data_IF_001180784296
#
_entry.id   IF_001180784296
#
_cell.length_a   1.000
_cell.length_b   1.000
_cell.length_c   1.000
_cell.angle_alpha   90.00
_cell.angle_beta   90.00
_cell.angle_gamma   90.00
#
_symmetry.space_group_name_H-M   'P 1'
#
loop_
_entity.id
_entity.type
_entity.pdbx_description
1 polymer ?
#
# COMPACT_ATOMS: atom_id res chain seq x y z
N UNK A 1 16.69 -65.95 -11.16
CA UNK A 1 16.82 -64.75 -10.33
C UNK A 1 17.33 -63.62 -11.65
N UNK A 2 16.49 -62.27 -11.12
CA UNK A 2 17.31 -61.32 -12.33
C UNK A 2 16.75 -60.15 -10.76
N UNK A 3 17.81 -59.87 -10.41
CA UNK A 3 18.01 -58.81 -9.82
C UNK A 3 17.91 -57.10 -10.94
N UNK A 4 17.12 -56.45 -10.39
CA UNK A 4 16.93 -55.35 -11.34
C UNK A 4 16.78 -54.08 -10.17
N UNK A 5 18.14 -53.12 -10.75
CA UNK A 5 18.43 -52.47 -9.30
C UNK A 5 17.62 -50.88 -10.30
N UNK A 6 17.22 -50.39 -9.62
CA UNK A 6 16.08 -49.28 -9.74
C UNK A 6 16.89 -48.13 -9.31
N UNK A 7 17.95 -47.52 -10.36
CA UNK A 7 18.05 -45.94 -9.63
C UNK A 7 17.24 -44.86 -9.48
N UNK A 8 16.96 -44.38 -8.34
CA UNK A 8 16.07 -43.13 -7.79
C UNK A 8 16.96 -42.14 -8.51
N UNK A 9 16.49 -41.19 -9.36
CA UNK A 9 16.88 -40.05 -9.43
C UNK A 9 16.32 -38.97 -8.59
N UNK A 10 17.23 -38.88 -7.67
CA UNK A 10 16.53 -37.69 -6.39
C UNK A 10 16.44 -36.21 -7.57
N UNK A 11 15.35 -35.95 -7.69
CA UNK A 11 15.01 -34.70 -8.52
C UNK A 11 14.89 -33.21 -7.30
N UNK A 12 16.02 -32.41 -7.53
CA UNK A 12 16.29 -31.50 -6.73
C UNK A 12 15.24 -30.84 -7.27
N UNK A 13 14.29 -29.95 -6.27
CA UNK A 13 13.23 -28.76 -7.27
C UNK A 13 14.57 -27.49 -7.12
N UNK A 14 13.95 -27.07 -8.42
CA UNK A 14 14.90 -25.73 -8.62
C UNK A 14 14.40 -24.56 -7.79
N UNK A 15 15.16 -23.90 -7.06
CA UNK A 15 14.42 -23.05 -6.39
C UNK A 15 14.55 -21.67 -7.18
N UNK A 16 13.41 -21.82 -7.68
CA UNK A 16 13.00 -20.58 -8.69
C UNK A 16 12.79 -19.14 -7.89
N UNK A 17 14.18 -18.73 -7.89
CA UNK A 17 14.25 -17.31 -7.17
C UNK A 17 12.76 -16.68 -7.18
N UNK A 18 11.72 -16.67 -6.44
CA UNK A 18 10.71 -16.40 -5.98
C UNK A 18 11.13 -14.78 -5.67
N UNK A 19 10.69 -13.95 -6.57
CA UNK A 19 10.45 -11.81 -6.59
C UNK A 19 10.47 -12.16 -4.47
N UNK A 20 11.28 -10.93 -4.54
CA UNK A 20 11.19 -11.00 -2.38
C UNK A 20 9.54 -10.43 -2.33
N UNK A 21 9.34 -11.11 -1.35
CA UNK A 21 8.25 -10.80 -1.06
C UNK A 21 7.77 -9.40 0.32
N UNK A 22 6.80 -9.06 -0.02
CA UNK A 22 6.14 -7.71 1.04
C UNK A 22 6.62 -8.11 2.10
N UNK A 23 7.56 -7.20 2.80
CA UNK A 23 8.13 -7.85 4.56
C UNK A 23 6.83 -7.18 5.37
N UNK A 24 7.35 -7.95 6.81
CA UNK A 24 5.94 -7.34 7.77
C UNK A 24 6.48 -5.38 8.27
N UNK A 25 5.82 -5.05 8.25
CA UNK A 25 6.15 -3.54 8.34
C UNK A 25 6.88 -3.42 9.75
N UNK A 26 7.83 -2.85 8.98
CA UNK A 26 9.35 -2.45 10.09
C UNK A 26 9.97 -3.25 10.45
N UNK A 27 10.05 -4.77 10.45
CA UNK A 27 11.16 -5.84 10.44
C UNK A 27 11.74 -6.07 9.58
N UNK A 28 12.17 -5.57 8.32
CA UNK A 28 13.29 -5.56 7.32
C UNK A 28 14.35 -4.88 7.59
N UNK A 29 15.37 -5.39 7.20
CA UNK A 29 17.19 -4.93 7.12
C UNK A 29 16.82 -3.90 6.27
N UNK A 30 17.94 -2.95 6.24
CA UNK A 30 18.29 -2.65 5.19
C UNK A 30 18.53 -3.24 3.90
N UNK A 31 19.25 -4.29 4.26
CA UNK A 31 19.28 -5.50 2.17
C UNK A 31 18.41 -6.03 2.10
N UNK A 32 17.06 -6.10 2.69
CA UNK A 32 16.28 -6.65 2.40
C UNK A 32 15.24 -5.38 2.01
N UNK A 33 15.10 -3.85 2.53
CA UNK A 33 14.58 -3.01 1.70
C UNK A 33 15.01 -2.36 0.40
N UNK A 34 16.21 -2.65 0.02
CA UNK A 34 17.31 -2.49 -1.29
C UNK A 34 16.53 -3.64 -2.33
N UNK A 35 16.65 -4.75 -1.44
CA UNK A 35 16.49 -6.18 -2.72
C UNK A 35 14.96 -6.00 -3.11
N UNK A 36 14.36 -4.78 -2.76
CA UNK A 36 12.80 -4.64 -3.66
C UNK A 36 12.96 -3.74 -4.71
N UNK A 37 14.30 -3.07 -4.74
CA UNK A 37 14.08 -2.42 -6.17
C UNK A 37 14.76 -3.54 -6.88
N UNK A 38 13.20 -3.77 -7.96
CA UNK A 38 13.85 -4.82 -8.97
C UNK A 38 13.26 -3.63 -10.21
N UNK A 39 13.55 -4.76 -11.56
CA UNK A 39 13.38 -4.03 -13.10
C UNK A 39 13.92 -2.65 -13.00
N UNK A 40 14.28 -2.31 -14.48
CA UNK A 40 14.93 -0.74 -14.73
C UNK A 40 13.84 0.35 -14.36
N UNK A 41 14.48 1.12 -13.90
CA UNK A 41 13.59 2.50 -13.57
C UNK A 41 14.40 3.87 -14.13
N UNK A 42 13.55 4.53 -14.73
CA UNK A 42 14.11 5.75 -15.43
C UNK A 42 14.80 6.55 -14.67
N UNK A 43 16.33 7.20 -15.24
CA UNK A 43 16.83 7.73 -14.12
C UNK A 43 16.25 9.14 -13.07
N UNK A 44 15.14 10.08 -13.92
CA UNK A 44 14.47 11.16 -13.73
C UNK A 44 13.72 10.79 -12.57
N UNK A 45 13.15 9.71 -13.08
CA UNK A 45 11.68 9.02 -11.72
C UNK A 45 12.01 9.90 -10.31
N UNK A 46 11.37 10.79 -10.01
CA UNK A 46 11.51 11.14 -8.56
C UNK A 46 11.91 9.87 -7.12
N UNK A 47 10.85 9.11 -7.10
CA UNK A 47 10.53 8.25 -5.76
C UNK A 47 10.04 7.11 -6.72
N UNK A 48 10.27 5.71 -5.68
CA UNK A 48 9.68 4.45 -6.56
C UNK A 48 8.62 4.07 -5.16
N UNK A 49 7.68 3.73 -5.72
CA UNK A 49 6.80 2.66 -4.61
C UNK A 49 7.50 1.29 -4.52
N UNK A 50 8.37 0.81 -4.13
CA UNK A 50 9.47 -0.02 -3.77
C UNK A 50 7.95 -1.42 -3.54
N UNK A 51 6.92 -1.19 -2.74
CA UNK A 51 5.62 -1.86 -2.07
C UNK A 51 4.44 -1.02 -1.45
N UNK A 52 3.77 -1.25 -2.03
CA UNK A 52 2.39 -0.90 -1.62
C UNK A 52 1.28 -1.95 -0.61
N UNK A 53 1.55 -2.04 0.37
CA UNK A 53 0.80 -3.38 0.98
C UNK A 53 -0.31 -2.67 1.75
N UNK A 54 -1.59 -2.57 1.29
CA UNK A 54 -3.04 -2.18 1.86
C UNK A 54 -4.18 -3.38 3.18
N UNK A 55 -4.53 -3.31 4.23
CA UNK A 55 -4.92 -4.07 4.98
C UNK A 55 -6.52 -3.42 5.27
N UNK A 56 -7.46 -3.85 4.78
CA UNK A 56 -9.15 -3.59 4.96
C UNK A 56 -9.51 -4.38 5.68
N UNK A 57 -9.81 -4.37 6.73
CA UNK A 57 -10.60 -4.74 7.33
C UNK A 57 -11.90 -4.65 8.51
N UNK A 58 -13.05 -5.37 8.13
CA UNK A 58 -14.56 -5.12 8.50
C UNK A 58 -14.86 -6.16 9.00
N UNK A 59 -16.04 -5.21 10.18
CA UNK A 59 -16.14 -6.20 11.21
C UNK A 59 -17.86 -6.67 10.92
N UNK A 60 -18.32 -7.00 11.91
CA UNK A 60 -19.51 -7.87 11.71
C UNK A 60 -20.51 -6.52 11.70
N UNK A 61 -20.29 -4.90 12.54
CA UNK A 61 -21.12 -3.50 11.79
C UNK A 61 -20.65 -3.13 10.98
N UNK A 62 -19.51 -3.46 9.82
CA UNK A 62 -20.13 -2.82 8.74
C UNK A 62 -18.55 -1.50 8.99
N UNK A 63 -17.93 -1.40 10.32
CA UNK A 63 -16.52 -0.80 10.73
C UNK A 63 -15.83 -0.63 9.93
N UNK A 64 -14.73 -0.38 9.21
CA UNK A 64 -13.40 -0.62 8.63
C UNK A 64 -12.63 -0.27 9.60
N UNK A 65 -10.94 -1.01 9.59
CA UNK A 65 -9.89 -0.53 9.59
C UNK A 65 -8.63 -0.61 8.62
N UNK A 66 -8.57 0.55 8.17
CA UNK A 66 -7.17 0.55 6.81
C UNK A 66 -5.98 0.45 7.67
N UNK A 67 -5.18 0.19 7.10
CA UNK A 67 -3.62 0.42 7.58
C UNK A 67 -2.84 0.16 5.97
N UNK A 68 -2.32 0.90 5.62
CA UNK A 68 -1.19 1.40 4.51
C UNK A 68 -0.06 1.21 5.17
N UNK A 69 0.45 0.04 4.48
CA UNK A 69 2.42 -0.06 5.10
C UNK A 69 2.84 0.57 3.30
N UNK A 70 3.58 1.05 3.56
CA UNK A 70 4.38 1.38 2.25
C UNK A 70 6.24 1.91 2.27
N UNK A 71 6.57 1.10 1.22
CA UNK A 71 8.17 1.41 1.01
C UNK A 71 7.93 2.00 -0.26
N UNK A 72 9.19 3.01 -0.11
CA UNK A 72 9.64 4.09 -0.88
C UNK A 72 10.81 4.25 -1.04
N UNK A 73 11.71 4.70 -2.42
CA UNK A 73 12.82 4.85 -2.85
C UNK A 73 13.06 6.33 -2.88
N UNK A 74 13.87 7.05 -2.52
CA UNK A 74 13.88 8.35 -3.29
C UNK A 74 14.77 8.45 -4.08
N UNK A 75 14.87 9.06 -5.16
CA UNK A 75 15.63 9.06 -6.41
C UNK A 75 16.26 10.52 -6.91
N UNK A 76 15.81 11.44 -6.99
CA UNK A 76 16.35 12.78 -7.28
C UNK A 76 15.96 13.76 -6.63
N UNK A 77 16.39 14.54 -6.44
CA UNK A 77 16.28 15.89 -5.68
C UNK A 77 14.98 16.63 -5.79
N UNK A 78 13.76 16.18 -6.93
CA UNK A 78 12.83 16.56 -6.70
C UNK A 78 11.69 15.65 -5.73
N UNK A 79 12.07 14.44 -6.04
CA UNK A 79 11.68 13.22 -5.08
C UNK A 79 11.77 13.80 -3.37
N UNK A 80 13.04 14.48 -2.77
CA UNK A 80 13.17 14.77 -1.70
C UNK A 80 12.50 16.02 -1.60
N UNK A 81 11.97 16.60 -2.61
CA UNK A 81 11.15 18.28 -2.27
C UNK A 81 9.51 17.69 -2.05
N UNK A 82 9.25 16.32 -3.19
CA UNK A 82 7.74 15.91 -3.10
C UNK A 82 7.56 14.98 -2.69
N UNK A 83 8.36 13.73 -1.66
CA UNK A 83 8.04 12.85 -0.96
C UNK A 83 8.50 12.91 0.50
N UNK A 84 8.95 14.41 0.37
CA UNK A 84 9.65 14.15 2.27
C UNK A 84 8.07 14.40 3.45
N UNK A 85 7.19 13.95 2.95
CA UNK A 85 6.20 13.87 4.30
C UNK A 85 4.92 12.45 4.20
N UNK A 86 4.54 12.80 5.41
CA UNK A 86 3.64 11.73 5.56
C UNK A 86 2.08 12.48 5.50
N UNK A 87 1.18 12.31 5.23
CA UNK A 87 -0.57 12.58 5.60
C UNK A 87 -1.10 11.54 5.30
N UNK A 88 -2.40 11.53 6.52
CA UNK A 88 -3.44 11.29 6.42
C UNK A 88 -4.21 11.87 7.01
N UNK A 89 -5.54 11.77 6.24
CA UNK A 89 -6.58 12.43 6.12
C UNK A 89 -8.12 11.33 6.44
N UNK A 90 -9.02 12.13 7.46
CA UNK A 90 -10.06 11.29 8.26
C UNK A 90 -10.81 12.34 8.25
N UNK A 91 -11.86 11.79 8.75
CA UNK A 91 -13.55 12.81 9.18
C UNK A 91 -13.76 12.11 10.74
N UNK A 92 -13.21 13.05 11.67
CA UNK A 92 -13.72 12.61 12.77
C UNK A 92 -15.64 12.15 13.02
N UNK A 93 -16.09 12.47 12.17
CA UNK A 93 -17.79 12.15 12.50
C UNK A 93 -17.97 10.28 12.63
N UNK A 94 -17.00 10.03 11.58
CA UNK A 94 -17.14 8.33 11.74
C UNK A 94 -15.60 7.67 11.65
N UNK A 95 -14.37 8.41 12.00
CA UNK A 95 -13.23 7.57 12.03
C UNK A 95 -12.12 8.67 12.88
N UNK A 96 -11.55 7.56 13.69
CA UNK A 96 -11.01 8.10 14.78
C UNK A 96 -9.43 8.44 14.45
N UNK A 97 -8.91 9.51 14.73
CA UNK A 97 -7.70 10.45 14.23
C UNK A 97 -6.94 9.25 13.96
N UNK A 98 -5.95 9.39 12.59
CA UNK A 98 -5.32 8.24 12.52
C UNK A 98 -4.25 7.97 13.15
N UNK A 99 -3.39 6.77 13.09
CA UNK A 99 -2.53 6.62 13.74
C UNK A 99 -1.02 6.45 13.06
N UNK A 100 0.34 7.33 12.80
CA UNK A 100 1.59 7.32 11.51
C UNK A 100 2.42 6.65 12.26
N UNK A 101 2.84 6.12 11.57
CA UNK A 101 4.60 5.79 12.31
C UNK A 101 5.48 5.62 10.90
N UNK A 102 6.78 5.63 10.83
CA UNK A 102 7.55 5.73 9.83
C UNK A 102 8.80 5.75 10.67
N UNK A 103 10.26 4.88 9.42
CA UNK A 103 11.67 5.11 9.62
C UNK A 103 12.24 5.42 8.08
N UNK A 104 13.30 5.91 8.26
CA UNK A 104 13.85 6.49 7.50
C UNK A 104 15.34 5.90 7.37
N UNK A 105 15.70 4.94 6.18
CA UNK A 105 16.86 4.49 5.80
C UNK A 105 18.04 5.85 5.53
N UNK A 106 18.55 6.36 5.88
CA UNK A 106 19.48 7.35 5.14
C UNK A 106 21.19 7.36 5.70
N UNK A 107 22.01 7.51 4.55
CA UNK A 107 23.11 6.99 5.14
C UNK A 107 23.55 5.70 6.08
N UNK A 108 22.69 4.63 5.36
CA UNK A 108 22.96 3.21 5.99
C UNK A 108 22.24 3.43 7.27
N UNK A 109 21.58 4.09 8.00
CA UNK A 109 20.69 4.10 9.19
C UNK A 109 19.39 4.41 9.21
N UNK A 110 19.12 3.90 10.08
CA UNK A 110 17.04 4.25 10.27
C UNK A 110 16.97 5.05 11.37
N UNK A 111 16.47 6.19 10.98
CA UNK A 111 15.78 7.15 11.77
C UNK A 111 14.24 7.48 11.81
N UNK A 112 13.53 6.74 13.13
CA UNK A 112 11.87 6.98 12.99
C UNK A 112 11.62 8.30 13.07
N UNK A 113 10.43 8.20 12.77
CA UNK A 113 9.35 9.82 12.86
C UNK A 113 9.28 10.25 14.08
N UNK A 114 9.65 11.25 15.00
CA UNK A 114 9.35 11.69 16.24
C UNK A 114 7.86 12.42 16.16
N UNK A 115 6.97 11.20 17.06
CA UNK A 115 5.94 11.54 17.22
C UNK A 115 5.32 12.99 17.42
N UNK A 116 6.22 14.04 17.92
CA UNK A 116 5.74 15.24 18.57
C UNK A 116 6.05 16.25 16.94
N UNK A 117 6.55 15.70 16.13
CA UNK A 117 6.54 16.28 14.78
C UNK A 117 5.22 16.17 14.12
N UNK A 118 4.22 15.03 14.72
CA UNK A 118 2.76 15.17 13.63
C UNK A 118 1.68 16.28 14.21
N UNK A 119 1.58 17.07 12.95
CA UNK A 119 0.68 18.28 13.55
C UNK A 119 -0.86 18.11 12.62
N UNK A 120 -1.77 18.68 13.14
CA UNK A 120 -2.63 18.84 11.79
C UNK A 120 -3.20 20.16 11.40
N UNK A 121 -2.69 20.46 9.99
CA UNK A 121 -2.73 21.68 9.72
C UNK A 121 -4.51 21.81 9.36
N UNK A 122 -4.11 23.16 9.74
CA UNK A 122 -5.81 23.58 9.62
C UNK A 122 -6.84 23.05 8.29
N UNK A 123 -8.02 22.80 7.76
CA UNK A 123 -8.71 22.41 6.35
C UNK A 123 -8.11 23.68 5.55
N UNK A 124 -7.51 23.11 4.82
CA UNK A 124 -7.87 24.03 3.00
C UNK A 124 -9.16 23.81 2.25
N UNK A 125 -9.97 24.22 3.03
CA UNK A 125 -11.41 24.58 1.96
C UNK A 125 -11.23 25.24 0.63
N UNK A 126 -11.30 24.42 -0.79
CA UNK A 126 -10.86 24.82 -1.66
C UNK A 126 -12.03 25.19 -2.24
N UNK A 127 -13.21 24.54 -2.04
CA UNK A 127 -14.31 24.74 -2.07
C UNK A 127 -15.73 26.32 -1.32
N UNK A 128 -15.69 27.48 -1.61
CA UNK A 128 -16.32 28.93 -0.85
C UNK A 128 -17.44 28.21 -0.61
N UNK A 129 -17.82 26.91 -0.42
CA UNK A 129 -19.17 26.59 -0.40
C UNK A 129 -19.81 25.20 0.37
N UNK A 130 -18.77 24.75 1.09
CA UNK A 130 -19.13 23.53 1.28
C UNK A 130 -18.20 23.39 2.81
N UNK A 131 -18.90 23.24 3.52
CA UNK A 131 -18.07 23.03 5.20
C UNK A 131 -17.46 21.76 5.20
N UNK A 132 -16.53 21.25 5.22
CA UNK A 132 -15.89 20.06 5.30
C UNK A 132 -15.47 19.72 6.41
N UNK A 133 -15.65 18.45 7.79
CA UNK A 133 -15.18 18.38 8.70
C UNK A 133 -13.99 17.40 8.43
N UNK A 134 -13.34 17.34 7.43
CA UNK A 134 -12.23 16.43 7.26
C UNK A 134 -11.08 17.29 7.71
N UNK A 135 -10.58 16.32 8.27
CA UNK A 135 -8.94 16.76 9.17
C UNK A 135 -7.88 16.24 8.20
N UNK A 136 -6.51 16.30 8.50
CA UNK A 136 -5.35 15.75 7.94
C UNK A 136 -4.25 16.33 9.46
N UNK A 137 -3.59 15.30 9.46
CA UNK A 137 -2.26 14.69 10.15
C UNK A 137 -1.21 14.85 9.08
N UNK A 138 0.01 15.74 9.38
CA UNK A 138 0.67 15.83 8.42
C UNK A 138 2.04 15.68 8.97
N UNK A 139 3.43 14.70 9.19
CA UNK A 139 4.80 15.04 9.69
C UNK A 139 5.66 14.97 8.42
N UNK A 140 7.19 15.57 8.59
CA UNK A 140 8.38 15.78 7.70
C UNK A 140 8.77 14.23 8.06
N UNK A 141 8.85 13.55 6.90
CA UNK A 141 10.19 12.37 7.31
C UNK A 141 11.53 12.91 7.70
N UNK A 142 12.15 12.07 8.37
CA UNK A 142 13.27 12.50 9.45
C UNK A 142 14.53 12.03 8.10
N UNK A 143 15.49 13.37 8.21
CA UNK A 143 16.54 13.29 7.24
C UNK A 143 16.34 12.86 5.55
N UNK A 144 15.66 12.97 5.08
CA UNK A 144 15.22 12.36 3.87
C UNK A 144 16.46 13.08 3.24
N UNK A 145 16.99 12.56 1.98
CA UNK A 145 17.91 12.85 0.80
C UNK A 145 17.67 11.59 -0.57
N UNK A 146 18.34 12.06 -1.39
CA UNK A 146 18.55 10.75 -2.59
C UNK A 146 19.30 9.45 -2.42
N UNK A 147 18.35 8.60 -2.56
CA UNK A 147 18.58 7.31 -1.98
C UNK A 147 18.47 7.00 -0.97
N UNK A 148 17.62 7.53 0.14
CA UNK A 148 16.81 7.63 1.00
C UNK A 148 15.55 6.05 0.48
N UNK A 149 15.37 5.33 1.87
CA UNK A 149 14.19 4.34 1.86
C UNK A 149 13.33 4.67 3.01
N UNK A 150 11.95 5.16 2.39
CA UNK A 150 11.12 5.19 3.31
C UNK A 150 10.68 4.19 3.76
N UNK A 151 9.93 3.94 4.73
CA UNK A 151 8.94 2.80 5.10
C UNK A 151 8.02 3.36 6.34
N UNK A 152 6.50 3.51 5.91
CA UNK A 152 5.44 4.01 6.84
C UNK A 152 4.56 3.17 6.89
N UNK A 153 3.81 3.27 8.15
CA UNK A 153 2.38 2.71 8.68
C UNK A 153 1.71 3.87 8.44
N UNK A 154 0.21 3.82 7.85
CA UNK A 154 -0.99 4.56 8.43
C UNK A 154 -2.12 3.71 8.95
N UNK A 155 -2.39 3.80 10.59
CA UNK A 155 -4.10 3.12 10.81
C UNK A 155 -4.99 3.73 11.02
N UNK A 156 -5.99 3.45 10.02
CA UNK A 156 -7.04 4.56 10.56
C UNK A 156 -8.25 3.31 10.44
N UNK A 157 -9.17 4.20 12.04
CA UNK A 157 -10.28 3.38 12.07
C UNK A 157 -10.96 3.63 12.47
N UNK A 158 -12.21 3.09 11.48
CA UNK A 158 -13.83 3.88 11.74
C UNK A 158 -14.54 3.17 12.62
N UNK A 159 -15.03 4.68 13.28
CA UNK A 159 -16.00 4.00 15.11
C UNK A 159 -17.51 3.83 14.75
N UNK A 160 -17.64 4.28 13.55
CA UNK A 160 -19.12 4.30 12.99
C UNK A 160 -19.13 3.94 10.94
N UNK A 161 -19.62 2.76 10.42
CA UNK A 161 -19.62 2.91 9.36
C UNK A 161 -19.95 4.02 8.60
N UNK A 162 -18.97 4.24 7.55
CA UNK A 162 -19.39 5.54 6.75
C UNK A 162 -20.43 5.26 5.53
N UNK A 163 -20.94 4.39 5.41
CA UNK A 163 -22.16 4.16 4.57
C UNK A 163 -23.22 2.77 4.86
N UNK A 164 -24.15 2.54 4.88
CA UNK A 164 -25.26 1.44 5.16
C UNK A 164 -24.64 -0.05 5.27
N UNK A 165 -25.40 -1.16 5.58
CA UNK A 165 -24.77 -2.29 5.00
C UNK A 165 -23.97 -2.38 4.67
N UNK A 166 -24.00 -2.06 3.39
CA UNK A 166 -23.13 -2.07 2.03
C UNK A 166 -21.85 -1.18 2.53
N UNK A 167 -21.25 -1.86 2.31
CA UNK A 167 -19.25 -1.29 2.24
C UNK A 167 -19.23 -0.95 0.96
N UNK A 168 -18.82 0.14 0.17
CA UNK A 168 -18.51 0.32 -0.73
C UNK A 168 -16.54 0.88 -0.56
N UNK A 169 -15.85 0.09 -1.08
CA UNK A 169 -14.51 0.42 -1.30
C UNK A 169 -14.03 0.23 -2.37
N UNK A 170 -13.18 1.31 -2.67
CA UNK A 170 -12.16 1.46 -4.13
C UNK A 170 -10.75 1.61 -3.86
N UNK A 171 -9.93 0.93 -4.41
CA UNK A 171 -8.50 1.04 -4.07
C UNK A 171 -7.96 1.25 -5.79
N UNK A 172 -7.34 2.25 -5.98
CA UNK A 172 -6.04 2.43 -6.90
C UNK A 172 -4.99 1.92 -6.60
N UNK A 173 -4.18 0.98 -7.46
CA UNK A 173 -2.40 0.78 -8.00
C UNK A 173 -1.90 1.64 -8.48
N UNK A 174 -3.14 2.50 -9.17
CA UNK A 174 -1.63 3.28 -9.85
C UNK A 174 -1.18 4.50 -8.94
N UNK A 175 -0.15 5.14 -9.24
CA UNK A 175 1.16 6.24 -8.61
C UNK A 175 1.38 6.68 -9.82
N UNK A 176 1.64 8.33 -8.89
CA UNK A 176 1.88 9.14 -10.16
C UNK A 176 3.92 9.06 -10.12
N UNK A 177 4.21 7.72 -9.79
CA UNK A 177 5.03 7.40 -9.59
C UNK A 177 5.53 5.75 -10.21
N UNK A 178 6.19 5.03 -10.26
CA UNK A 178 6.26 3.31 -10.50
C UNK A 178 6.24 2.82 -9.42
N UNK A 179 4.91 1.86 -9.16
CA UNK A 179 5.02 0.93 -7.84
C UNK A 179 5.63 -0.58 -8.48
N UNK A 180 6.32 -1.08 -7.67
CA UNK A 180 6.96 -2.22 -7.83
C UNK A 180 6.41 -3.80 -7.54
N UNK A 181 5.32 -3.58 -6.46
CA UNK A 181 4.69 -4.65 -5.40
C UNK A 181 3.59 -4.46 -5.13
N UNK A 182 2.44 -4.43 -5.21
CA UNK A 182 1.50 -4.04 -4.68
C UNK A 182 0.24 -5.24 -3.91
N UNK A 183 -0.25 -5.31 -2.98
CA UNK A 183 -1.23 -6.04 -2.08
C UNK A 183 -2.08 -5.70 -1.50
N UNK A 184 -3.14 -5.80 -1.88
CA UNK A 184 -4.47 -5.57 -1.07
C UNK A 184 -5.57 -6.49 -0.58
N UNK A 185 -5.35 -6.10 0.55
CA UNK A 185 -5.66 -7.53 1.99
C UNK A 185 -6.86 -7.05 1.96
N UNK A 186 -8.43 -7.67 1.99
CA UNK A 186 -9.52 -7.31 2.64
C UNK A 186 -9.96 -8.49 3.00
N UNK A 187 -10.16 -8.17 4.50
CA UNK A 187 -11.30 -9.60 5.32
C UNK A 187 -12.32 -8.84 5.69
N UNK A 188 -13.65 -9.58 6.05
CA UNK A 188 -14.81 -9.34 6.63
C UNK A 188 -15.13 -10.59 7.28
N UNK A 189 -15.93 -9.68 8.16
CA UNK A 189 -16.75 -11.30 9.53
C UNK A 189 -18.20 -11.46 8.97
N UNK A 190 -18.49 -12.34 8.70
CA UNK A 190 -19.61 -12.34 8.49
C UNK A 190 -20.66 -12.26 7.40
N UNK A 191 -19.98 -11.25 6.74
CA UNK A 191 -20.62 -10.50 5.36
C UNK A 191 -19.61 -11.83 4.31
N UNK A 192 -20.75 -11.43 3.39
CA UNK A 192 -19.67 -11.79 1.67
C UNK A 192 -19.24 -10.41 0.81
N UNK A 193 -17.36 -10.76 0.12
CA UNK A 193 -17.04 -9.75 -0.23
C UNK A 193 -17.32 -10.21 -1.88
N UNK A 194 -17.63 -9.29 -2.08
CA UNK A 194 -17.62 -8.74 -4.03
C UNK A 194 -16.70 -8.22 -4.24
N UNK A 195 -16.10 -8.16 -5.05
CA UNK A 195 -15.41 -7.34 -5.68
C UNK A 195 -15.42 -7.45 -7.25
N UNK A 196 -14.82 -6.20 -8.23
CA UNK A 196 -14.56 -6.08 -9.82
C UNK A 196 -13.04 -5.61 -9.98
N UNK A 197 -12.61 -6.25 -10.79
CA UNK A 197 -11.20 -5.92 -11.25
C UNK A 197 -11.56 -4.90 -12.65
N UNK A 198 -10.44 -3.92 -12.39
CA UNK A 198 -10.64 -2.77 -13.72
C UNK A 198 -9.54 -2.55 -14.09
N UNK A 199 -8.53 -2.73 -15.35
CA UNK A 199 -7.62 -2.73 -15.85
C UNK A 199 -6.57 -3.27 -15.00
N UNK A 200 -6.59 -4.83 -14.41
CA UNK A 200 -5.66 -5.56 -13.18
C UNK A 200 -5.47 -7.02 -14.42
N UNK A 201 -4.81 -6.69 -15.73
CA UNK A 201 -4.72 -8.10 -16.47
C UNK A 201 -3.89 -9.00 -15.36
N UNK A 202 -4.67 -10.08 -15.98
CA UNK A 202 -3.95 -11.06 -15.60
C UNK A 202 -3.99 -11.44 -13.67
N UNK A 203 -4.68 -10.42 -13.12
CA UNK A 203 -4.78 -10.64 -11.97
C UNK A 203 -5.69 -11.57 -11.27
N UNK A 204 -5.32 -12.73 -10.40
CA UNK A 204 -6.33 -13.62 -9.89
C UNK A 204 -6.28 -13.53 -8.38
N UNK A 205 -7.82 -13.14 -7.50
CA UNK A 205 -7.97 -12.72 -6.10
C UNK A 205 -7.24 -14.06 -5.58
N UNK A 206 -6.82 -14.41 -4.91
CA UNK A 206 -6.83 -15.32 -3.63
C UNK A 206 -7.76 -15.71 -2.15
N UNK A 207 -8.71 -16.03 -2.56
CA UNK A 207 -9.97 -15.95 -1.77
C UNK A 207 -9.47 -17.10 -0.48
N UNK A 208 -9.82 -16.75 1.06
CA UNK A 208 -9.96 -17.91 2.26
C UNK A 208 -10.84 -17.60 3.07
N UNK A 209 -11.81 -18.44 3.57
CA UNK A 209 -12.59 -18.31 5.02
C UNK A 209 -11.94 -19.49 6.09
N UNK A 210 -11.91 -18.59 7.17
CA UNK A 210 -11.48 -19.16 8.72
C UNK A 210 -12.68 -18.90 9.52
N UNK A 211 -13.18 -19.77 10.26
CA UNK A 211 -14.55 -19.36 10.81
C UNK A 211 -15.15 -18.25 9.83
N UNK A 212 -15.84 -17.66 10.95
CA UNK A 212 -17.13 -16.51 10.33
C UNK A 212 -15.71 -15.08 8.99
N UNK A 213 -14.85 -15.33 9.08
CA UNK A 213 -14.08 -14.26 8.61
C UNK A 213 -13.61 -15.28 7.41
N UNK A 214 -13.70 -13.78 6.28
CA UNK A 214 -13.74 -14.25 4.82
C UNK A 214 -12.48 -13.31 4.31
N UNK A 215 -11.62 -13.83 3.74
CA UNK A 215 -10.34 -12.77 3.36
C UNK A 215 -10.33 -12.76 1.83
N UNK A 216 -9.74 -11.81 1.05
CA UNK A 216 -9.43 -12.04 -0.42
C UNK A 216 -8.21 -10.94 -0.26
N UNK A 217 -7.50 -11.59 -1.14
CA UNK A 217 -6.06 -10.95 -1.39
C UNK A 217 -5.80 -10.61 -2.88
N UNK A 218 -5.66 -9.28 -3.23
CA UNK A 218 -5.02 -9.23 -4.44
C UNK A 218 -3.72 -8.59 -4.21
N UNK A 219 -3.21 -9.55 -5.44
CA UNK A 219 -1.63 -9.04 -5.34
C UNK A 219 -1.32 -8.69 -7.05
N UNK A 220 -0.35 -7.82 -7.20
CA UNK A 220 -0.54 -7.41 -8.24
C UNK A 220 1.39 -6.75 -8.34
N UNK A 221 1.85 -7.29 -9.68
CA UNK A 221 3.21 -6.78 -9.69
C UNK A 221 3.30 -5.22 -10.14
N UNK A 222 4.55 -5.04 -10.95
CA UNK A 222 4.63 -3.55 -11.65
C UNK A 222 3.63 -2.70 -12.09
N UNK A 223 3.50 -1.51 -11.38
CA UNK A 223 2.56 -0.61 -11.88
C UNK A 223 2.86 0.80 -12.37
N UNK A 224 3.43 1.19 -13.95
CA UNK A 224 4.19 2.18 -14.57
C UNK A 224 3.52 3.17 -14.31
N UNK A 225 4.19 4.04 -14.03
CA UNK A 225 3.69 6.15 -13.24
C UNK A 225 2.36 6.08 -14.54
N UNK A 226 1.27 6.78 -13.61
CA UNK A 226 -0.08 7.49 -14.33
C UNK A 226 0.31 9.05 -14.84
N UNK A 227 -0.12 9.44 -15.84
CA UNK A 227 0.11 10.99 -16.16
C UNK A 227 -1.25 11.02 -15.90
N UNK A 228 -0.94 12.67 -14.84
CA UNK A 228 -2.47 12.66 -14.36
C UNK A 228 -3.32 13.58 -15.61
N UNK A 229 -4.01 13.18 -16.56
CA UNK A 229 -4.66 14.06 -17.72
C UNK A 229 -5.84 14.64 -16.78
N UNK A 230 -5.51 15.72 -16.41
CA UNK A 230 -6.83 16.40 -15.82
C UNK A 230 -8.17 16.55 -16.66
N UNK A 231 -9.30 16.18 -16.41
CA UNK A 231 -10.15 16.45 -17.24
C UNK A 231 -10.96 15.23 -17.71
N UNK A 232 -10.00 13.75 -17.62
CA UNK A 232 -10.83 12.42 -18.17
C UNK A 232 -12.16 12.25 -16.49
N UNK A 233 -12.83 11.48 -17.35
CA UNK A 233 -13.79 10.56 -15.97
C UNK A 233 -12.82 9.41 -15.42
N UNK A 234 -13.07 9.08 -14.55
CA UNK A 234 -12.59 8.19 -13.82
C UNK A 234 -12.46 6.73 -14.43
N UNK A 235 -13.82 6.75 -14.98
CA UNK A 235 -13.97 5.06 -15.46
C UNK A 235 -13.50 5.36 -17.15
N UNK A 236 -13.11 6.27 -17.56
CA UNK A 236 -12.47 6.45 -18.74
C UNK A 236 -10.97 5.75 -19.04
N UNK A 237 -10.61 5.85 -17.74
CA UNK A 237 -8.95 6.30 -17.61
C UNK A 237 -7.78 4.87 -17.74
N UNK A 238 -8.44 3.56 -17.63
CA UNK A 238 -7.39 2.45 -17.59
C UNK A 238 -6.60 2.38 -15.96
N UNK A 239 -7.67 2.74 -15.29
CA UNK A 239 -6.96 2.84 -13.90
C UNK A 239 -7.40 1.50 -13.57
N UNK A 240 -5.80 0.89 -13.09
CA UNK A 240 -6.04 -0.26 -12.17
C UNK A 240 -6.38 0.14 -11.36
N UNK A 241 -7.48 -1.03 -10.40
CA UNK A 241 -8.11 -0.76 -9.51
C UNK A 241 -9.44 -1.67 -8.70
N UNK A 242 -9.37 -2.00 -7.89
CA UNK A 242 -9.83 -2.87 -7.30
C UNK A 242 -11.24 -1.85 -6.71
N UNK A 243 -12.54 -2.66 -6.85
CA UNK A 243 -14.18 -2.22 -6.19
C UNK A 243 -14.40 -3.56 -5.45
N UNK A 244 -14.17 -3.43 -3.77
CA UNK A 244 -15.13 -4.32 -3.54
C UNK A 244 -16.53 -3.82 -2.44
#
# INVERSE_FOLDING_TARGET
MRLGLILSVCLLPALASAAPSIPEPFQASAKQLRALRTGKIKADTPAVVLADDVRFDFDDKGRRRARYHRIIEIRTAEGVRSWSSVRATWEPWHSRKPKMRARVLSGGRFKSLDPSTINEPPSKDSSTHTYSDRRTLQAPFPAVKIGSIIEYEIDIRDHRPRFGPASNLSYSFAWTVPSLRNRVVVTSKGRRIRHRLHNLRGLRPRKARRKKTRLVTFEYGRVDPRDYEGGKPYRTTGVPLIEV
#
